data_IF_384348531267
#
_entry.id   IF_384348531267
#
_cell.length_a   1.000
_cell.length_b   1.000
_cell.length_c   1.000
_cell.angle_alpha   90.00
_cell.angle_beta   90.00
_cell.angle_gamma   90.00
#
_symmetry.space_group_name_H-M   'P 1'
#
loop_
_entity.id
_entity.type
_entity.pdbx_description
1 polymer ?
#
# COMPACT_ATOMS: atom_id res chain seq x y z
N UNK A 1 -64.42 19.45 -21.77
CA UNK A 1 -63.27 19.07 -20.62
C UNK A 1 -63.30 17.76 -21.20
N UNK A 2 -62.09 17.45 -21.97
CA UNK A 2 -61.43 16.35 -22.04
C UNK A 2 -60.08 16.04 -20.73
N UNK A 3 -60.70 15.13 -20.12
CA UNK A 3 -59.12 15.14 -19.28
C UNK A 3 -58.24 13.76 -19.79
N UNK A 4 -57.08 14.56 -20.05
CA UNK A 4 -56.28 13.59 -20.30
C UNK A 4 -55.33 13.07 -19.06
N UNK A 5 -55.43 11.52 -19.22
CA UNK A 5 -54.71 10.51 -18.06
C UNK A 5 -53.27 10.76 -18.28
N UNK A 6 -52.75 11.11 -18.02
CA UNK A 6 -51.51 10.72 -18.05
C UNK A 6 -50.95 9.26 -17.13
N UNK A 7 -50.33 8.48 -17.82
CA UNK A 7 -49.98 7.33 -17.48
C UNK A 7 -48.79 7.32 -17.57
N UNK A 8 -48.16 7.20 -15.54
CA UNK A 8 -47.02 7.37 -15.35
C UNK A 8 -46.12 5.90 -15.32
N UNK A 9 -46.08 5.28 -16.34
CA UNK A 9 -45.29 3.79 -16.35
C UNK A 9 -43.72 4.17 -15.27
N UNK A 10 -43.70 3.23 -14.68
CA UNK A 10 -42.84 3.39 -13.33
C UNK A 10 -42.00 1.57 -13.68
N UNK A 11 -40.62 2.45 -15.02
CA UNK A 11 -40.16 1.39 -15.04
C UNK A 11 -39.39 0.66 -13.94
N UNK A 12 -39.56 -0.43 -12.89
CA UNK A 12 -39.25 -1.17 -12.16
C UNK A 12 -37.73 -1.80 -12.88
N UNK A 13 -36.50 -1.31 -12.66
CA UNK A 13 -35.32 -1.88 -12.98
C UNK A 13 -35.39 -3.11 -12.02
N UNK A 14 -35.52 -4.41 -12.85
CA UNK A 14 -34.84 -5.63 -12.38
C UNK A 14 -33.78 -5.40 -12.08
N UNK A 15 -33.45 -5.32 -10.85
CA UNK A 15 -31.68 -5.88 -10.42
C UNK A 15 -31.14 -7.10 -10.68
N UNK A 16 -30.79 -7.30 -11.56
CA UNK A 16 -30.32 -9.06 -12.01
C UNK A 16 -29.29 -9.35 -10.95
N UNK A 17 -29.76 -10.67 -10.46
CA UNK A 17 -28.26 -11.29 -9.10
C UNK A 17 -27.55 -10.94 -9.83
N UNK A 18 -25.98 -10.78 -8.70
CA UNK A 18 -24.71 -10.86 -9.38
C UNK A 18 -24.55 -12.12 -9.59
N UNK A 19 -23.88 -12.21 -11.39
CA UNK A 19 -23.45 -13.14 -11.65
C UNK A 19 -21.79 -13.39 -10.74
N UNK A 20 -21.51 -14.56 -10.93
CA UNK A 20 -20.61 -15.33 -10.67
C UNK A 20 -19.55 -15.84 -11.55
N UNK A 21 -18.35 -15.73 -11.82
CA UNK A 21 -17.99 -16.93 -12.78
C UNK A 21 -16.58 -17.29 -12.26
N UNK A 22 -15.95 -18.43 -13.05
CA UNK A 22 -14.92 -18.93 -12.46
C UNK A 22 -14.08 -19.03 -13.16
N UNK A 23 -12.56 -18.95 -12.26
CA UNK A 23 -11.48 -18.93 -13.23
C UNK A 23 -10.64 -19.99 -12.60
N UNK A 24 -9.84 -20.89 -13.17
CA UNK A 24 -8.75 -22.16 -12.70
C UNK A 24 -7.78 -22.23 -13.63
N UNK A 25 -6.69 -22.66 -13.57
CA UNK A 25 -5.33 -22.67 -14.34
C UNK A 25 -5.21 -23.23 -15.12
N UNK A 26 -6.22 -25.05 -15.11
CA UNK A 26 -6.53 -26.00 -15.66
C UNK A 26 -7.84 -25.69 -16.29
N UNK A 27 -8.32 -23.95 -16.29
CA UNK A 27 -9.18 -23.63 -16.96
C UNK A 27 -9.63 -23.66 -18.83
N UNK A 28 -10.47 -23.28 -19.16
CA UNK A 28 -10.49 -23.49 -21.06
C UNK A 28 -11.06 -21.99 -21.41
N UNK A 29 -10.34 -20.64 -21.90
CA UNK A 29 -11.62 -19.44 -21.94
C UNK A 29 -12.07 -19.90 -23.07
N UNK A 30 -12.68 -20.78 -24.15
CA UNK A 30 -13.94 -20.99 -24.98
C UNK A 30 -14.88 -21.73 -23.71
N UNK A 31 -14.86 -21.78 -22.25
CA UNK A 31 -15.37 -22.12 -21.39
C UNK A 31 -16.80 -21.11 -21.34
N UNK A 32 -17.44 -21.27 -20.75
CA UNK A 32 -18.86 -20.56 -19.91
C UNK A 32 -18.77 -20.17 -19.29
N UNK A 33 -17.46 -20.21 -18.29
CA UNK A 33 -17.29 -19.31 -16.59
C UNK A 33 -17.83 -20.11 -15.43
N UNK A 34 -18.76 -21.37 -15.47
CA UNK A 34 -19.34 -22.07 -14.12
C UNK A 34 -18.25 -22.56 -13.79
N UNK A 35 -18.15 -22.90 -12.68
CA UNK A 35 -17.34 -24.07 -11.14
C UNK A 35 -17.02 -25.10 -12.38
N UNK A 36 -17.29 -26.38 -13.16
CA UNK A 36 -17.34 -27.40 -13.94
C UNK A 36 -16.70 -27.23 -15.34
N UNK A 37 -16.51 -25.65 -15.46
CA UNK A 37 -16.26 -25.02 -17.28
C UNK A 37 -15.69 -23.72 -16.87
N UNK A 38 -14.57 -23.65 -16.10
CA UNK A 38 -13.74 -22.35 -15.75
C UNK A 38 -13.01 -21.58 -17.07
N UNK A 39 -13.07 -20.76 -17.04
CA UNK A 39 -11.98 -19.60 -17.76
C UNK A 39 -11.22 -19.97 -17.31
N UNK A 40 -9.73 -20.02 -18.35
CA UNK A 40 -8.25 -20.38 -18.25
C UNK A 40 -7.64 -18.53 -17.98
N UNK A 41 -7.73 -17.31 -18.02
CA UNK A 41 -7.31 -15.96 -17.91
C UNK A 41 -8.54 -15.11 -17.47
N UNK A 42 -7.67 -14.22 -16.80
CA UNK A 42 -8.55 -13.20 -16.37
C UNK A 42 -9.28 -11.98 -17.35
N UNK A 43 -8.12 -12.17 -18.52
CA UNK A 43 -9.18 -11.37 -19.57
C UNK A 43 -10.54 -11.60 -20.05
N UNK A 44 -9.98 -13.05 -20.48
CA UNK A 44 -11.47 -14.26 -20.66
C UNK A 44 -12.96 -13.84 -19.44
N UNK A 45 -12.31 -14.24 -18.40
CA UNK A 45 -13.50 -13.91 -17.57
C UNK A 45 -13.81 -13.15 -17.15
N UNK A 46 -13.14 -11.41 -17.43
CA UNK A 46 -13.19 -10.50 -17.62
C UNK A 46 -14.32 -9.53 -18.28
N UNK A 47 -14.06 -10.35 -19.18
CA UNK A 47 -14.82 -9.91 -20.43
C UNK A 47 -16.45 -10.48 -20.45
N UNK A 48 -16.88 -11.95 -19.46
CA UNK A 48 -17.58 -12.62 -19.41
C UNK A 48 -18.50 -12.14 -18.09
N UNK A 49 -18.04 -10.79 -17.59
CA UNK A 49 -18.66 -10.11 -16.22
C UNK A 49 -18.95 -8.77 -16.78
N UNK A 50 -20.29 -7.96 -15.93
CA UNK A 50 -20.37 -6.88 -16.14
C UNK A 50 -20.47 -6.10 -14.59
N UNK A 51 -20.34 -5.03 -14.21
CA UNK A 51 -20.50 -4.11 -13.09
C UNK A 51 -20.88 -4.43 -11.78
N UNK A 52 -20.67 -4.65 -11.18
CA UNK A 52 -21.31 -5.48 -9.80
C UNK A 52 -21.22 -7.21 -9.92
N UNK A 53 -20.75 -7.71 -10.95
CA UNK A 53 -20.55 -9.19 -10.98
C UNK A 53 -18.82 -9.44 -9.93
N UNK A 54 -18.79 -10.94 -10.02
CA UNK A 54 -17.50 -11.59 -9.40
C UNK A 54 -16.96 -12.53 -10.03
N UNK A 55 -15.57 -12.45 -10.25
CA UNK A 55 -14.40 -13.88 -10.92
C UNK A 55 -14.11 -13.99 -9.30
N UNK A 56 -14.55 -15.39 -9.74
CA UNK A 56 -14.03 -16.54 -8.54
C UNK A 56 -12.59 -17.20 -9.07
N UNK A 57 -11.16 -17.04 -8.33
CA UNK A 57 -10.51 -17.62 -8.97
C UNK A 57 -9.90 -18.44 -7.62
N UNK A 58 -10.29 -19.54 -8.58
CA UNK A 58 -9.43 -21.61 -8.11
C UNK A 58 -7.84 -20.82 -7.71
N UNK A 59 -7.43 -21.83 -6.60
CA UNK A 59 -6.12 -22.28 -5.94
C UNK A 59 -5.32 -22.38 -7.39
N UNK A 60 -4.32 -21.94 -7.37
CA UNK A 60 -2.86 -22.34 -8.41
C UNK A 60 -1.99 -21.08 -8.98
N UNK A 61 -1.63 -21.48 -9.98
CA UNK A 61 -0.35 -20.33 -10.57
C UNK A 61 -0.74 -19.90 -12.06
N UNK A 62 -1.06 -18.65 -11.87
CA UNK A 62 -1.34 -18.26 -13.30
C UNK A 62 -0.07 -17.68 -13.58
N UNK A 63 0.56 -17.94 -14.51
CA UNK A 63 0.98 -17.33 -15.31
C UNK A 63 1.14 -16.27 -16.53
N UNK A 64 0.98 -15.06 -16.29
CA UNK A 64 0.64 -13.77 -17.02
C UNK A 64 1.84 -13.30 -18.07
N UNK A 65 1.74 -13.31 -19.51
CA UNK A 65 2.27 -12.38 -20.50
C UNK A 65 1.41 -11.49 -21.39
N UNK A 66 2.41 -11.38 -22.24
CA UNK A 66 2.31 -9.67 -23.01
C UNK A 66 0.73 -10.12 -23.61
N UNK A 67 0.10 -11.59 -24.24
CA UNK A 67 -1.28 -11.57 -24.28
C UNK A 67 -1.96 -11.18 -23.81
N UNK A 68 -2.11 -11.26 -22.48
CA UNK A 68 -2.75 -10.74 -21.53
C UNK A 68 -3.29 -9.41 -21.58
N UNK A 69 -2.31 -8.42 -22.02
CA UNK A 69 -2.42 -7.02 -21.67
C UNK A 69 -3.44 -6.17 -21.72
N UNK A 70 -4.65 -5.96 -21.24
CA UNK A 70 -5.38 -5.67 -21.41
C UNK A 70 -5.55 -4.28 -22.37
N UNK A 71 -4.78 -3.40 -22.08
CA UNK A 71 -4.77 -2.07 -22.14
C UNK A 71 -3.37 -1.19 -22.35
N UNK A 72 -3.06 0.06 -22.84
CA UNK A 72 -2.14 1.38 -22.79
C UNK A 72 -3.12 2.54 -22.54
N UNK A 73 -2.21 2.75 -21.09
CA UNK A 73 -2.86 3.85 -20.55
C UNK A 73 -1.26 4.91 -20.41
N UNK A 74 -1.48 6.08 -21.21
CA UNK A 74 -0.17 6.80 -21.18
C UNK A 74 1.09 5.74 -21.14
N UNK A 75 2.25 6.21 -20.27
CA UNK A 75 2.86 5.10 -20.15
C UNK A 75 2.75 3.93 -19.82
N UNK A 76 1.76 3.20 -19.38
CA UNK A 76 1.51 1.97 -18.42
C UNK A 76 0.90 1.01 -19.80
N UNK A 77 1.30 0.12 -19.22
CA UNK A 77 0.74 -1.44 -19.63
C UNK A 77 0.06 -1.92 -18.81
N UNK A 78 -1.38 -1.67 -18.42
CA UNK A 78 -2.24 -2.22 -17.31
C UNK A 78 -2.70 -3.75 -17.92
N UNK A 79 -1.84 -4.47 -17.09
CA UNK A 79 -1.90 -5.92 -17.76
C UNK A 79 -3.65 -6.45 -17.48
N UNK A 80 -3.98 -6.31 -16.25
CA UNK A 80 -5.56 -6.00 -16.16
C UNK A 80 -6.23 -4.60 -15.52
N UNK A 81 -7.08 -4.39 -16.56
CA UNK A 81 -7.99 -3.04 -16.43
C UNK A 81 -8.76 -3.59 -16.03
N UNK A 82 -9.25 -2.78 -15.17
CA UNK A 82 -10.26 -3.24 -14.00
C UNK A 82 -11.27 -2.02 -14.78
N UNK A 83 -12.57 -1.74 -15.34
CA UNK A 83 -13.27 -0.75 -15.64
C UNK A 83 -14.44 -1.28 -15.78
N UNK A 84 -14.92 -1.52 -15.15
CA UNK A 84 -16.39 -1.75 -15.09
C UNK A 84 -16.55 -1.43 -13.51
N UNK A 85 -17.77 -0.57 -13.54
CA UNK A 85 -17.73 -0.02 -12.40
C UNK A 85 -18.42 -0.96 -11.42
N UNK A 86 -18.55 -0.77 -10.05
CA UNK A 86 -19.59 -1.84 -9.10
C UNK A 86 -20.77 -0.60 -8.57
N UNK A 87 -21.06 -0.86 -7.63
CA UNK A 87 -22.04 0.35 -6.84
C UNK A 87 -21.21 -0.08 -4.89
N UNK A 88 -21.94 0.79 -3.87
CA UNK A 88 -21.55 0.67 -2.75
C UNK A 88 -22.50 -0.59 -1.89
N UNK A 89 -23.46 -1.43 -2.80
CA UNK A 89 -24.18 -2.53 -2.51
C UNK A 89 -23.49 -3.59 -3.20
N UNK A 90 -23.21 -3.33 -4.60
CA UNK A 90 -22.82 -4.11 -4.95
C UNK A 90 -21.33 -4.24 -6.23
N UNK A 91 -20.52 -4.61 -5.32
CA UNK A 91 -19.00 -4.36 -5.86
C UNK A 91 -18.65 -5.54 -7.38
N UNK A 92 -17.53 -4.85 -8.18
CA UNK A 92 -17.44 -5.60 -8.61
C UNK A 92 -15.99 -6.39 -8.34
N UNK A 93 -16.07 -7.73 -8.18
CA UNK A 93 -14.88 -8.36 -7.55
C UNK A 93 -13.99 -9.33 -7.84
N UNK A 94 -12.96 -9.60 -7.59
CA UNK A 94 -11.56 -10.77 -8.26
C UNK A 94 -11.25 -11.22 -7.10
N UNK A 95 -11.85 -12.41 -6.46
CA UNK A 95 -11.70 -13.22 -5.38
C UNK A 95 -11.01 -14.36 -5.29
N UNK A 96 -9.95 -14.86 -4.80
CA UNK A 96 -9.16 -16.40 -4.71
C UNK A 96 -10.69 -16.58 -3.80
N UNK A 97 -10.41 -18.39 -4.10
CA UNK A 97 -12.10 -18.81 -3.99
C UNK A 97 -11.76 -19.19 -2.71
N UNK A 98 -13.13 -19.38 -1.71
CA UNK A 98 -13.05 -19.67 -0.56
C UNK A 98 -11.99 -20.80 0.68
N UNK A 99 -10.94 -20.57 1.05
CA UNK A 99 -9.85 -21.38 1.43
C UNK A 99 -8.90 -22.00 0.28
N UNK A 100 -8.93 -21.39 -0.52
CA UNK A 100 -7.52 -21.03 -1.72
C UNK A 100 -7.11 -19.92 -1.95
N UNK A 101 -5.39 -19.89 -2.37
CA UNK A 101 -4.83 -18.85 -2.42
C UNK A 101 -4.15 -18.91 -4.09
N UNK A 102 -4.64 -18.45 -4.86
CA UNK A 102 -4.29 -18.14 -6.44
C UNK A 102 -3.00 -17.58 -6.41
N UNK A 103 -2.12 -17.72 -7.15
CA UNK A 103 -0.90 -16.82 -7.37
C UNK A 103 -0.98 -16.29 -8.89
N UNK A 104 -1.03 -14.73 -9.04
CA UNK A 104 -0.81 -14.46 -9.98
C UNK A 104 0.91 -14.27 -10.85
N UNK A 105 1.54 -14.62 -11.46
CA UNK A 105 2.73 -14.61 -11.78
C UNK A 105 2.93 -13.90 -13.04
N UNK A 106 3.77 -12.85 -12.76
CA UNK A 106 4.02 -12.07 -14.22
C UNK A 106 5.25 -11.79 -14.29
N UNK A 107 6.10 -12.91 -13.65
CA UNK A 107 7.62 -12.76 -14.67
C UNK A 107 7.83 -13.42 -15.90
N UNK A 108 6.76 -13.73 -16.65
CA UNK A 108 6.53 -14.32 -18.03
C UNK A 108 6.61 -12.72 -18.77
N UNK A 109 6.09 -11.35 -18.15
CA UNK A 109 6.22 -10.57 -19.02
C UNK A 109 7.77 -9.72 -19.90
N UNK A 110 7.20 -10.07 -20.93
CA UNK A 110 8.75 -9.16 -21.97
C UNK A 110 8.26 -7.84 -23.13
N UNK A 111 7.23 -7.42 -22.78
CA UNK A 111 6.33 -6.32 -23.37
C UNK A 111 7.94 -5.44 -23.71
N UNK A 112 8.29 -5.33 -25.13
CA UNK A 112 9.74 -4.11 -25.50
C UNK A 112 9.35 -3.01 -25.43
N UNK A 113 9.74 -1.72 -24.57
CA UNK A 113 9.31 -0.18 -25.13
C UNK A 113 8.97 0.56 -23.84
N UNK A 114 8.78 1.74 -23.81
CA UNK A 114 8.77 2.61 -22.36
C UNK A 114 7.82 2.38 -21.68
N UNK A 115 7.29 0.88 -21.58
CA UNK A 115 6.08 0.74 -20.60
C UNK A 115 6.40 0.77 -18.77
N UNK A 116 5.75 1.03 -18.10
CA UNK A 116 5.49 0.68 -16.58
C UNK A 116 4.51 -0.36 -16.55
N UNK A 117 4.80 -1.44 -16.09
CA UNK A 117 3.24 -2.09 -15.84
C UNK A 117 2.70 -1.83 -14.65
N UNK A 118 1.20 -1.84 -14.79
CA UNK A 118 0.44 -1.60 -13.67
C UNK A 118 -0.33 -3.29 -13.68
N UNK A 119 0.24 -4.22 -12.94
CA UNK A 119 -0.32 -5.45 -12.87
C UNK A 119 -1.89 -5.81 -12.67
N UNK A 120 -2.69 -4.96 -11.66
CA UNK A 120 -4.12 -4.83 -11.71
C UNK A 120 -4.26 -3.07 -11.77
N UNK A 121 -4.87 -2.51 -12.49
CA UNK A 121 -5.03 -1.31 -12.64
C UNK A 121 -6.67 -1.07 -12.20
N UNK A 122 -6.47 -0.62 -11.04
CA UNK A 122 -7.86 0.09 -10.62
C UNK A 122 -8.47 1.01 -11.29
N UNK A 123 -9.43 0.79 -12.70
CA UNK A 123 -9.99 2.13 -13.94
C UNK A 123 -11.48 2.43 -13.51
N UNK A 124 -12.45 1.87 -12.34
CA UNK A 124 -13.22 2.04 -12.00
C UNK A 124 -13.29 2.37 -10.23
N UNK A 125 -14.73 2.74 -10.36
CA UNK A 125 -15.31 2.80 -8.79
C UNK A 125 -15.88 1.15 -8.17
N UNK A 126 -15.57 1.25 -7.06
CA UNK A 126 -16.55 0.32 -6.16
C UNK A 126 -15.87 -1.07 -6.18
N UNK A 127 -14.74 -1.16 -7.03
CA UNK A 127 -13.93 -2.59 -7.44
C UNK A 127 -13.37 -3.28 -6.14
N UNK A 128 -13.69 -4.44 -5.72
CA UNK A 128 -12.73 -5.10 -4.55
C UNK A 128 -12.10 -6.16 -4.96
N UNK A 129 -10.84 -5.99 -5.08
CA UNK A 129 -9.83 -7.10 -5.02
C UNK A 129 -8.93 -8.04 -3.84
N UNK A 130 -9.53 -9.27 -3.23
CA UNK A 130 -9.36 -9.83 -2.47
C UNK A 130 -8.71 -11.68 -2.47
N UNK A 131 -7.91 -11.80 -1.56
CA UNK A 131 -7.23 -12.97 -1.20
C UNK A 131 -6.34 -13.63 -2.23
N UNK A 132 -5.37 -13.08 -3.01
CA UNK A 132 -4.40 -13.99 -3.60
C UNK A 132 -3.13 -13.31 -3.55
N UNK A 133 -2.29 -13.85 -4.14
CA UNK A 133 -0.78 -12.87 -4.53
C UNK A 133 -0.26 -12.65 -6.00
N UNK A 134 0.72 -11.48 -5.62
CA UNK A 134 1.17 -10.93 -7.17
C UNK A 134 2.86 -11.15 -7.14
N UNK A 135 3.03 -11.90 -8.28
CA UNK A 135 4.32 -12.29 -8.20
C UNK A 135 4.85 -11.67 -9.15
N UNK A 136 6.43 -11.34 -9.84
CA UNK A 136 6.86 -11.35 -10.98
C UNK A 136 6.86 -10.23 -11.45
N UNK A 137 5.77 -9.34 -10.95
CA UNK A 137 5.82 -7.81 -11.47
C UNK A 137 7.28 -6.80 -11.83
N UNK A 138 7.77 -7.07 -13.63
CA UNK A 138 9.04 -6.59 -13.43
C UNK A 138 9.01 -5.32 -14.18
N UNK A 139 10.44 -4.60 -14.29
CA UNK A 139 10.41 -3.43 -14.55
C UNK A 139 11.76 -3.55 -15.91
N UNK A 140 11.43 -2.92 -17.30
CA UNK A 140 12.10 -3.15 -18.32
C UNK A 140 12.45 -1.77 -18.86
N UNK A 141 12.50 -0.83 -17.94
CA UNK A 141 13.17 0.81 -18.51
C UNK A 141 14.08 0.95 -17.52
N UNK A 142 15.11 1.14 -18.11
CA UNK A 142 16.52 1.94 -17.34
C UNK A 142 15.76 3.12 -16.97
N UNK A 143 16.62 3.68 -15.97
CA UNK A 143 16.06 5.19 -15.63
C UNK A 143 15.49 5.40 -14.80
N UNK A 144 14.77 6.36 -13.98
CA UNK A 144 13.59 6.69 -12.90
C UNK A 144 12.61 5.96 -13.58
N UNK A 145 12.18 5.07 -12.93
CA UNK A 145 10.83 4.72 -13.61
C UNK A 145 10.01 3.38 -12.17
N UNK A 146 8.81 3.11 -12.06
CA UNK A 146 8.37 2.18 -11.12
C UNK A 146 7.14 1.72 -11.63
N UNK A 147 7.31 0.06 -11.80
CA UNK A 147 5.64 -0.75 -12.04
C UNK A 147 5.20 -0.83 -10.96
N UNK A 148 3.99 -1.14 -10.96
CA UNK A 148 3.20 -1.42 -9.86
C UNK A 148 2.63 -2.59 -9.66
N UNK A 149 1.86 -3.37 -8.41
CA UNK A 149 1.17 -4.51 -8.42
C UNK A 149 -0.21 -4.02 -8.67
N UNK A 150 -0.50 -3.51 -7.34
CA UNK A 150 -1.90 -2.78 -7.63
C UNK A 150 -1.74 -1.23 -8.07
N UNK A 151 -2.49 -0.81 -8.84
CA UNK A 151 -2.21 0.82 -9.77
C UNK A 151 -3.26 1.54 -9.31
N UNK A 152 -3.62 2.25 -8.34
CA UNK A 152 -5.15 3.01 -7.96
C UNK A 152 -4.79 4.53 -8.56
N UNK A 153 -5.52 4.15 -9.82
CA UNK A 153 -5.27 6.45 -10.66
C UNK A 153 -6.58 6.23 -11.35
N UNK A 154 -7.71 5.89 -10.37
CA UNK A 154 -8.66 6.11 -11.54
C UNK A 154 -9.71 6.16 -10.89
N UNK A 155 -10.14 4.96 -9.66
CA UNK A 155 -10.92 4.15 -8.79
C UNK A 155 -11.33 4.45 -7.31
N UNK A 156 -12.23 5.28 -7.03
CA UNK A 156 -12.65 5.47 -5.95
C UNK A 156 -13.44 4.16 -4.90
N UNK A 157 -13.52 4.43 -3.75
CA UNK A 157 -14.44 3.27 -2.99
C UNK A 157 -13.89 2.03 -2.92
N UNK A 158 -12.69 1.91 -3.49
CA UNK A 158 -12.19 0.47 -3.61
C UNK A 158 -11.74 -0.35 -2.36
N UNK A 159 -11.96 -1.63 -2.58
CA UNK A 159 -11.26 -2.49 -1.59
C UNK A 159 -10.09 -2.94 -1.83
N UNK A 160 -9.10 -3.24 -1.74
CA UNK A 160 -8.16 -4.25 -1.67
C UNK A 160 -7.85 -4.90 -0.29
N UNK A 161 -7.88 -6.10 -0.49
CA UNK A 161 -8.29 -6.95 1.03
C UNK A 161 -7.33 -8.30 0.91
N UNK A 162 -6.78 -8.54 1.80
CA UNK A 162 -5.98 -9.68 1.88
C UNK A 162 -4.80 -10.63 0.66
N UNK A 163 -4.26 -9.14 -0.24
CA UNK A 163 -3.46 -9.88 -1.26
C UNK A 163 -1.76 -9.79 -0.51
N UNK A 164 -1.42 -10.82 -1.27
CA UNK A 164 0.45 -10.61 -0.76
C UNK A 164 0.88 -10.14 -2.07
N UNK A 165 1.82 -8.79 -1.91
CA UNK A 165 2.17 -8.54 -3.34
C UNK A 165 4.11 -8.67 -3.12
N UNK A 166 4.39 -9.49 -3.62
CA UNK A 166 6.12 -9.60 -3.30
C UNK A 166 6.94 -10.42 -4.54
N UNK A 167 8.11 -10.56 -3.91
CA UNK A 167 8.86 -11.00 -5.16
C UNK A 167 8.91 -10.25 -6.39
N UNK A 168 8.82 -9.17 -6.43
CA UNK A 168 8.71 -8.48 -7.58
C UNK A 168 9.70 -6.79 -7.92
N UNK A 169 9.49 -6.11 -8.51
CA UNK A 169 10.33 -5.47 -9.29
C UNK A 169 9.39 -3.45 -9.16
N UNK A 170 8.10 -4.11 -8.58
CA UNK A 170 7.07 -3.00 -8.18
C UNK A 170 6.95 -2.42 -7.02
N UNK A 171 6.44 -1.66 -7.07
CA UNK A 171 6.05 -1.23 -5.85
C UNK A 171 4.15 -2.23 -5.76
N UNK A 172 4.68 -2.42 -3.98
CA UNK A 172 3.17 -3.30 -3.77
C UNK A 172 2.17 -2.89 -4.17
N UNK A 173 1.29 -1.88 -3.30
CA UNK A 173 0.50 -0.86 -3.80
C UNK A 173 0.73 0.59 -4.15
N UNK A 174 0.17 1.20 -4.90
CA UNK A 174 0.10 2.60 -5.40
C UNK A 174 -0.76 3.28 -5.69
N UNK A 175 -1.14 4.14 -4.99
CA UNK A 175 -2.54 5.36 -5.11
C UNK A 175 -2.04 6.67 -5.65
N UNK A 176 -2.43 7.10 -6.64
CA UNK A 176 -1.96 8.43 -7.51
C UNK A 176 -3.72 9.38 -7.56
N UNK A 177 -4.76 8.53 -7.43
CA UNK A 177 -6.20 9.20 -7.39
C UNK A 177 -7.22 8.05 -6.75
N UNK A 178 -8.14 8.93 -6.52
CA UNK A 178 -9.54 7.99 -5.93
C UNK A 178 -9.54 8.35 -4.64
N UNK A 179 -10.64 7.56 -3.96
CA UNK A 179 -11.36 8.46 -2.45
C UNK A 179 -11.83 7.34 -2.01
N UNK A 180 -11.82 7.22 -0.44
CA UNK A 180 -12.43 6.55 0.36
C UNK A 180 -11.90 4.94 -0.16
N UNK A 181 -10.73 4.59 -0.63
CA UNK A 181 -10.47 3.39 -0.82
C UNK A 181 -9.65 2.90 0.49
N UNK A 182 -10.02 2.04 0.91
CA UNK A 182 -9.42 0.94 2.00
C UNK A 182 -8.20 -0.31 1.26
N UNK A 183 -6.96 -0.32 1.87
CA UNK A 183 -6.72 -1.06 1.68
C UNK A 183 -6.21 -2.02 3.04
N UNK A 184 -6.79 -3.18 3.07
CA UNK A 184 -6.91 -3.87 4.28
C UNK A 184 -6.25 -5.24 4.22
N UNK A 185 -5.56 -5.82 5.51
CA UNK A 185 -5.59 -6.70 5.56
C UNK A 185 -4.13 -7.34 4.72
N UNK A 186 -3.43 -6.55 3.90
CA UNK A 186 -2.47 -6.72 2.99
C UNK A 186 -0.77 -6.98 3.45
N UNK A 187 -0.10 -7.32 2.93
CA UNK A 187 1.17 -7.57 2.65
C UNK A 187 2.10 -7.32 1.42
N UNK A 188 3.07 -6.20 1.87
CA UNK A 188 3.90 -6.14 0.53
C UNK A 188 5.69 -6.62 1.08
N UNK A 189 6.22 -7.62 0.54
CA UNK A 189 7.55 -7.81 0.54
C UNK A 189 8.09 -8.16 -0.62
N UNK A 190 9.40 -8.46 0.18
CA UNK A 190 10.53 -8.72 -0.90
C UNK A 190 10.90 -8.10 -2.11
N UNK A 191 10.00 -6.79 -1.90
CA UNK A 191 9.91 -5.83 -3.75
C UNK A 191 11.16 -5.27 -3.76
N UNK A 192 12.14 -5.51 -5.08
CA UNK A 192 13.37 -4.94 -5.46
C UNK A 192 13.22 -4.75 -6.69
N UNK A 193 13.67 -3.46 -7.40
CA UNK A 193 14.53 -3.47 -8.65
C UNK A 193 15.81 -3.30 -8.55
N UNK A 194 16.32 -4.29 -9.41
CA UNK A 194 17.79 -4.41 -10.02
C UNK A 194 17.83 -3.98 -11.34
N UNK A 195 17.02 -3.55 -11.88
CA UNK A 195 17.08 -3.21 -13.54
C UNK A 195 16.82 -1.91 -13.57
N UNK A 196 16.40 -1.00 -12.95
CA UNK A 196 15.68 0.54 -13.50
C UNK A 196 17.41 1.23 -12.80
N UNK A 197 16.96 1.97 -12.02
CA UNK A 197 17.88 3.36 -11.79
C UNK A 197 19.05 2.78 -10.37
N UNK A 198 20.16 2.43 -10.68
CA UNK A 198 21.65 2.43 -9.57
C UNK A 198 21.82 1.15 -9.85
N UNK A 199 21.02 0.10 -9.48
CA UNK A 199 21.07 -1.68 -8.98
C UNK A 199 20.72 -1.66 -7.61
N UNK A 200 20.30 -0.31 -7.15
CA UNK A 200 20.15 -0.25 -5.58
C UNK A 200 18.59 -0.46 -5.44
N UNK A 201 17.87 -1.31 -6.02
CA UNK A 201 16.52 -1.17 -5.52
C UNK A 201 15.38 -0.70 -6.12
N UNK A 202 15.61 0.77 -6.51
CA UNK A 202 14.90 1.73 -6.89
C UNK A 202 14.33 2.50 -5.97
N UNK A 203 13.55 2.75 -6.58
CA UNK A 203 11.97 3.61 -5.26
C UNK A 203 10.91 2.57 -5.21
N UNK A 204 11.14 1.59 -4.99
CA UNK A 204 10.19 0.30 -4.56
C UNK A 204 9.83 0.42 -3.19
N UNK A 205 8.60 0.92 -2.88
CA UNK A 205 8.15 1.21 -1.64
C UNK A 205 6.99 -0.29 -1.40
N UNK A 206 6.77 -0.76 -0.36
CA UNK A 206 5.36 -1.37 0.23
C UNK A 206 4.67 -0.91 -0.16
N UNK A 207 3.65 0.03 -0.14
CA UNK A 207 2.76 1.01 -0.44
C UNK A 207 2.96 2.33 -0.25
N UNK A 208 2.80 3.06 -1.44
CA UNK A 208 2.45 4.48 -1.75
C UNK A 208 0.97 4.96 -1.99
N UNK A 209 0.94 6.35 -1.73
CA UNK A 209 -0.06 6.93 -1.57
C UNK A 209 0.35 8.41 -1.89
N UNK A 210 0.02 9.16 -3.84
CA UNK A 210 0.76 10.08 -3.64
C UNK A 210 -0.74 11.13 -4.42
N UNK A 211 -1.62 10.89 -3.69
CA UNK A 211 -2.71 11.79 -4.37
C UNK A 211 -2.40 13.38 -4.16
N UNK A 212 -3.05 13.89 -6.09
CA UNK A 212 -3.01 15.61 -5.96
C UNK A 212 -3.71 16.02 -6.08
N UNK A 213 -4.70 15.61 -5.35
CA UNK A 213 -6.18 16.43 -5.26
C UNK A 213 -6.62 16.44 -3.97
N UNK A 214 -6.96 17.47 -3.20
CA UNK A 214 -6.65 17.98 -1.89
C UNK A 214 -8.64 17.12 -1.63
N UNK A 215 -9.39 17.33 -2.96
CA UNK A 215 -10.72 16.78 -2.34
C UNK A 215 -11.01 15.33 -2.21
N UNK A 216 -9.82 14.65 -2.79
CA UNK A 216 -10.05 13.11 -2.37
C UNK A 216 -9.32 12.30 -1.31
N UNK A 217 -10.54 12.08 -0.18
CA UNK A 217 -10.09 11.86 1.15
C UNK A 217 -10.60 10.79 1.24
N UNK A 218 -10.46 10.17 3.03
CA UNK A 218 -11.09 9.30 3.20
C UNK A 218 -10.42 8.01 3.20
N UNK A 219 -9.00 7.89 2.56
CA UNK A 219 -8.00 6.89 2.14
C UNK A 219 -7.40 6.23 3.43
N UNK A 220 -7.70 4.99 3.41
CA UNK A 220 -7.44 4.17 5.01
C UNK A 220 -6.37 2.90 4.18
N UNK A 221 -5.41 2.92 4.85
CA UNK A 221 -4.11 1.34 4.82
C UNK A 221 -4.79 0.67 6.40
N UNK A 222 -5.08 -0.46 6.95
CA UNK A 222 -5.65 -1.35 7.98
C UNK A 222 -4.90 -2.28 7.98
N UNK A 223 -4.66 -2.51 8.97
CA UNK A 223 -3.81 -4.27 9.30
C UNK A 223 -2.64 -4.73 8.19
N UNK A 224 -1.92 -3.47 7.14
CA UNK A 224 -0.73 -3.68 6.36
C UNK A 224 0.28 -4.14 6.90
N UNK A 225 0.88 -5.36 6.43
CA UNK A 225 2.45 -5.16 7.15
C UNK A 225 3.36 -4.70 5.49
N UNK A 226 4.49 -4.37 5.89
CA UNK A 226 5.49 -4.00 4.67
C UNK A 226 6.91 -4.08 5.05
N UNK A 227 7.64 -5.12 4.83
CA UNK A 227 8.56 -5.50 5.07
C UNK A 227 9.75 -5.99 3.78
N UNK A 228 11.26 -6.03 4.18
CA UNK A 228 12.10 -6.07 2.87
C UNK A 228 12.00 -5.24 1.47
N UNK A 229 11.00 -4.27 1.59
CA UNK A 229 11.08 -3.59 0.30
C UNK A 229 12.10 -2.67 -0.01
N UNK A 230 12.64 -2.13 -1.09
CA UNK A 230 14.26 -1.55 -1.30
C UNK A 230 13.75 -0.41 -0.61
N UNK A 231 13.02 0.41 -0.56
CA UNK A 231 12.70 1.64 -0.38
C UNK A 231 12.23 1.48 0.79
N UNK A 232 10.91 2.51 1.45
CA UNK A 232 9.97 2.39 2.41
C UNK A 232 8.78 1.79 2.48
N UNK A 233 8.44 1.04 3.94
CA UNK A 233 7.47 0.80 3.69
C UNK A 233 6.24 0.74 3.54
N UNK A 234 5.60 2.59 4.11
CA UNK A 234 4.64 3.21 3.43
C UNK A 234 5.33 4.40 3.10
N UNK A 235 4.86 5.27 2.25
CA UNK A 235 5.12 6.35 2.08
C UNK A 235 4.12 7.16 1.09
N UNK A 236 4.00 8.69 1.99
CA UNK A 236 2.71 9.66 1.65
C UNK A 236 3.31 10.88 0.90
N UNK A 237 4.45 10.82 -0.09
CA UNK A 237 5.36 12.25 -0.10
C UNK A 237 4.38 12.65 -1.48
N UNK A 238 4.45 13.83 -1.26
CA UNK A 238 3.51 14.41 -2.47
C UNK A 238 2.15 14.34 -2.53
N UNK A 239 1.67 13.77 -0.82
CA UNK A 239 0.09 13.34 -0.83
C UNK A 239 -0.51 14.76 -0.46
N UNK A 240 -1.51 15.78 -1.44
CA UNK A 240 -2.43 16.61 -0.83
C UNK A 240 -3.58 16.19 0.04
N UNK A 241 -3.89 15.34 0.06
CA UNK A 241 -4.91 14.92 1.10
C UNK A 241 -4.30 14.02 1.87
N UNK A 242 -5.19 14.01 3.50
CA UNK A 242 -5.24 13.08 4.87
C UNK A 242 -5.08 11.73 3.98
N UNK A 243 -4.48 11.13 4.40
CA UNK A 243 -4.07 9.42 4.73
C UNK A 243 -4.01 9.02 5.82
N UNK A 244 -4.64 8.05 6.22
CA UNK A 244 -4.73 7.07 8.08
C UNK A 244 -4.15 5.78 7.65
N UNK A 245 -2.91 5.77 8.42
CA UNK A 245 -2.68 4.51 8.90
C UNK A 245 -2.57 3.56 10.28
N UNK A 246 -3.36 2.78 10.22
CA UNK A 246 -3.91 2.04 11.37
C UNK A 246 -3.81 0.61 11.38
N UNK A 247 -3.28 0.48 12.38
CA UNK A 247 -2.47 -0.85 12.62
C UNK A 247 -1.62 -1.48 11.79
N UNK A 248 -1.25 -0.60 11.49
CA UNK A 248 0.28 -1.64 10.19
C UNK A 248 1.80 -1.63 10.65
N UNK A 249 2.08 -2.49 10.22
CA UNK A 249 3.47 -3.14 10.48
C UNK A 249 4.49 -2.79 9.68
N UNK A 250 5.52 -1.99 9.39
CA UNK A 250 6.68 -1.39 8.40
C UNK A 250 7.77 -2.27 9.34
N UNK A 251 8.84 -3.69 8.69
CA UNK A 251 9.98 -4.01 9.06
C UNK A 251 11.16 -4.20 8.35
N UNK A 252 12.37 -4.52 8.42
CA UNK A 252 13.31 -4.23 7.32
C UNK A 252 13.31 -3.60 6.36
N UNK A 253 12.64 -2.72 6.14
CA UNK A 253 12.46 -1.90 4.96
C UNK A 253 14.25 -1.33 4.54
N UNK A 254 14.07 -0.73 3.25
CA UNK A 254 15.54 -0.43 3.01
C UNK A 254 16.75 -1.28 2.69
N UNK A 255 16.37 -2.44 2.96
CA UNK A 255 17.45 -3.91 2.59
C UNK A 255 16.63 -4.85 1.50
N UNK A 256 17.77 -5.43 0.78
CA UNK A 256 17.70 -6.57 0.09
C UNK A 256 17.78 -7.94 1.24
N UNK A 257 17.63 -9.16 1.09
CA UNK A 257 18.24 -10.40 1.62
C UNK A 257 19.40 -10.89 0.56
N UNK A 258 20.54 -10.92 1.42
CA UNK A 258 21.81 -11.30 0.88
C UNK A 258 21.38 -12.62 0.05
N UNK A 259 22.11 -12.86 -1.37
CA UNK A 259 21.60 -14.14 -2.11
C UNK A 259 22.11 -15.24 -1.48
N UNK A 260 22.69 -15.64 -0.45
CA UNK A 260 23.36 -16.78 0.55
C UNK A 260 22.81 -16.74 1.96
N UNK A 261 22.25 -15.92 2.11
CA UNK A 261 21.25 -15.31 3.84
C UNK A 261 20.14 -17.39 3.92
N UNK A 262 20.94 -17.69 4.41
CA UNK A 262 20.35 -18.96 5.59
C UNK A 262 19.90 -18.62 6.79
N UNK A 263 21.05 -17.39 6.91
CA UNK A 263 20.63 -16.15 7.89
C UNK A 263 19.67 -15.09 7.85
N UNK A 264 18.21 -14.38 8.45
CA UNK A 264 17.67 -14.04 8.26
C UNK A 264 18.14 -12.41 8.45
N UNK A 265 19.30 -12.47 9.19
CA UNK A 265 20.31 -11.13 9.51
C UNK A 265 20.80 -10.72 8.41
N UNK A 266 22.02 -10.78 7.73
CA UNK A 266 21.88 -10.13 6.59
C UNK A 266 21.90 -9.68 5.17
N UNK A 267 21.44 -8.26 5.58
CA UNK A 267 20.86 -7.33 5.00
C UNK A 267 21.45 -6.44 3.83
N UNK A 268 21.55 -6.50 2.78
CA UNK A 268 22.83 -5.43 1.31
C UNK A 268 21.43 -4.60 1.56
N UNK A 269 22.34 -3.25 2.10
CA UNK A 269 21.33 -1.55 1.62
C UNK A 269 21.17 -1.71 0.55
N UNK A 270 19.72 -0.87 0.02
CA UNK A 270 18.80 -0.94 -0.85
C UNK A 270 18.81 1.12 -0.68
N UNK A 271 17.15 1.67 -1.01
CA UNK A 271 17.32 2.48 -1.11
C UNK A 271 17.11 3.44 0.08
N UNK A 272 15.97 4.67 0.49
CA UNK A 272 15.69 4.90 1.66
C UNK A 272 15.80 3.91 2.57
N UNK A 273 14.28 3.50 2.88
CA UNK A 273 14.41 2.32 3.84
C UNK A 273 13.74 3.03 5.03
N UNK A 274 12.63 4.12 4.98
CA UNK A 274 12.08 4.39 6.36
C UNK A 274 10.66 3.16 6.37
N UNK A 275 10.27 3.29 7.86
CA UNK A 275 9.23 2.62 8.13
C UNK A 275 7.90 3.22 7.79
N UNK A 276 7.63 4.04 7.93
CA UNK A 276 6.12 5.18 7.67
C UNK A 276 7.07 6.52 7.25
N UNK A 277 6.97 7.29 5.77
CA UNK A 277 6.73 8.53 5.47
C UNK A 277 6.19 9.16 5.63
N UNK A 278 5.61 9.91 6.31
CA UNK A 278 4.67 10.18 6.87
C UNK A 278 4.39 11.78 5.97
N UNK A 279 4.28 11.70 4.39
CA UNK A 279 4.37 12.67 3.58
C UNK A 279 5.60 13.83 3.02
N UNK A 280 5.56 15.12 3.01
CA UNK A 280 6.73 16.10 2.98
C UNK A 280 6.01 15.94 1.28
N UNK A 281 7.17 17.09 0.79
CA UNK A 281 6.63 17.91 -0.80
C UNK A 281 8.25 17.46 -1.99
N UNK A 282 8.31 16.88 -2.51
CA UNK A 282 9.43 17.40 -2.92
C UNK A 282 10.12 18.28 -3.42
N UNK A 283 11.84 18.36 -3.82
CA UNK A 283 12.50 19.42 -3.79
C UNK A 283 12.62 20.00 -5.24
N UNK A 284 12.00 19.90 -6.22
CA UNK A 284 11.78 20.12 -7.49
C UNK A 284 10.73 21.17 -7.86
N UNK A 285 11.36 22.55 -8.53
CA UNK A 285 10.48 23.71 -9.24
C UNK A 285 8.84 23.40 -9.48
N UNK A 286 8.70 22.07 -9.67
CA UNK A 286 7.55 21.30 -10.12
C UNK A 286 6.79 21.02 -9.36
N UNK A 287 7.00 20.46 -7.92
CA UNK A 287 5.79 20.23 -6.86
C UNK A 287 5.43 21.50 -6.31
N UNK A 288 3.84 21.47 -6.49
CA UNK A 288 3.44 22.50 -5.77
C UNK A 288 2.92 21.79 -4.40
N UNK A 289 3.18 21.85 -3.24
CA UNK A 289 2.39 22.10 -2.07
C UNK A 289 1.00 22.83 -2.12
N UNK A 290 -0.05 21.60 -1.75
CA UNK A 290 -1.22 22.73 -1.66
C UNK A 290 -1.54 23.59 -0.93
N UNK A 291 -2.64 24.85 -0.77
CA UNK A 291 -2.55 25.75 -0.17
C UNK A 291 -2.78 25.25 1.29
N UNK A 292 -3.40 23.99 1.96
CA UNK A 292 -3.28 23.95 3.51
C UNK A 292 -2.89 22.60 2.62
N UNK A 293 -1.93 22.46 3.91
CA UNK A 293 -1.36 20.86 3.92
C UNK A 293 -1.75 19.94 4.79
N UNK A 294 -2.20 18.94 4.28
CA UNK A 294 -2.99 17.80 4.83
C UNK A 294 -1.74 17.48 6.11
N UNK A 295 -2.77 17.04 7.24
CA UNK A 295 -2.67 16.28 8.49
C UNK A 295 -2.59 15.27 8.02
N UNK A 296 -1.37 14.12 8.20
CA UNK A 296 -2.04 12.50 8.40
C UNK A 296 -1.94 12.04 9.24
N UNK A 297 -2.80 10.79 9.80
CA UNK A 297 -3.18 10.30 10.82
C UNK A 297 -2.83 8.74 10.98
N UNK A 298 -1.21 8.27 11.60
CA UNK A 298 -0.68 7.51 11.47
C UNK A 298 -0.63 6.83 13.23
N UNK A 299 -1.31 5.82 13.25
CA UNK A 299 -1.76 5.21 14.65
C UNK A 299 -1.79 4.00 15.43
N UNK A 300 -1.34 3.29 15.85
CA UNK A 300 -1.40 1.55 16.47
C UNK A 300 -0.28 1.11 15.55
N UNK A 301 0.30 1.78 14.89
CA UNK A 301 1.28 1.17 14.09
C UNK A 301 2.90 0.97 14.99
N UNK A 302 3.45 -0.52 13.83
CA UNK A 302 5.29 -0.73 14.18
C UNK A 302 5.76 -0.48 13.25
N UNK A 303 7.37 0.57 13.62
CA UNK A 303 8.26 0.43 12.67
C UNK A 303 9.38 -0.54 13.71
N UNK A 304 10.04 -1.37 12.99
CA UNK A 304 10.54 -2.59 13.20
C UNK A 304 12.51 -2.47 12.75
N UNK A 305 13.43 -1.94 13.04
CA UNK A 305 14.90 -2.68 12.60
C UNK A 305 14.52 -1.92 10.76
N UNK A 306 14.05 -1.18 10.16
CA UNK A 306 14.00 0.12 9.56
C UNK A 306 15.21 0.25 9.17
N UNK A 307 16.08 0.81 8.21
CA UNK A 307 17.36 1.21 7.45
C UNK A 307 17.34 2.61 7.91
N UNK A 308 16.55 3.19 7.64
CA UNK A 308 16.13 4.55 7.89
C UNK A 308 15.44 5.02 9.38
N UNK A 309 15.06 6.04 9.41
CA UNK A 309 13.76 6.26 10.25
C UNK A 309 12.43 5.30 10.92
N UNK A 310 12.05 5.09 11.79
CA UNK A 310 10.86 4.08 11.85
C UNK A 310 9.54 5.05 11.55
N UNK A 311 9.32 6.35 12.00
CA UNK A 311 8.36 7.09 11.93
C UNK A 311 9.44 8.47 11.30
N UNK A 312 8.80 8.90 10.12
CA UNK A 312 9.40 10.47 9.25
C UNK A 312 8.60 11.17 8.59
N UNK A 313 8.50 12.23 9.62
CA UNK A 313 7.97 13.46 8.54
C UNK A 313 8.00 14.24 7.24
N UNK A 314 9.11 13.65 6.76
CA UNK A 314 9.84 14.09 5.58
C UNK A 314 9.72 15.43 5.06
N UNK A 315 10.24 16.18 5.89
CA UNK A 315 10.16 17.44 5.22
C UNK A 315 9.01 18.29 4.83
N UNK A 316 7.47 17.51 5.96
CA UNK A 316 6.47 17.96 5.40
C UNK A 316 5.74 19.75 6.15
N UNK A 317 5.21 20.18 5.67
CA UNK A 317 5.00 21.38 5.94
C UNK A 317 3.64 21.35 6.77
N UNK A 318 3.84 21.65 8.03
CA UNK A 318 2.53 21.17 9.04
C UNK A 318 3.03 20.22 9.66
N UNK A 319 1.95 20.04 10.72
CA UNK A 319 2.22 18.62 11.62
C UNK A 319 1.29 17.27 11.13
N UNK A 320 1.88 16.42 11.73
CA UNK A 320 0.83 15.11 11.39
C UNK A 320 0.40 14.63 12.68
N UNK A 321 -0.67 13.90 13.17
CA UNK A 321 -0.77 12.62 14.40
C UNK A 321 0.15 11.58 14.02
N UNK A 322 0.66 11.57 15.25
CA UNK A 322 1.27 9.90 15.61
C UNK A 322 0.77 9.68 16.84
N UNK A 323 0.12 8.16 17.00
CA UNK A 323 -0.46 8.56 18.44
C UNK A 323 -0.64 6.79 18.78
N UNK A 324 -0.34 6.75 19.51
CA UNK A 324 0.18 4.80 20.14
C UNK A 324 0.83 4.10 19.75
N UNK A 325 2.06 4.72 18.59
CA UNK A 325 2.66 3.90 17.78
C UNK A 325 3.54 3.36 18.78
N UNK A 326 4.30 2.16 17.98
CA UNK A 326 5.85 1.45 18.29
C UNK A 326 6.56 1.73 17.82
N UNK A 327 8.14 1.97 17.91
CA UNK A 327 9.20 2.31 16.86
C UNK A 327 10.41 1.90 18.13
N UNK A 328 11.27 0.49 17.31
CA UNK A 328 12.30 -0.08 17.77
C UNK A 328 13.23 -0.27 16.77
N UNK A 329 14.64 -0.05 17.56
CA UNK A 329 15.72 -0.83 17.06
C UNK A 329 15.74 -0.15 15.62
N UNK A 330 15.37 1.07 14.67
CA UNK A 330 15.75 1.40 13.42
C UNK A 330 17.00 1.95 13.51
N UNK A 331 17.79 2.07 12.06
CA UNK A 331 18.96 2.04 12.38
C UNK A 331 19.45 3.59 12.57
N UNK A 332 18.55 4.42 12.19
CA UNK A 332 18.38 5.95 12.79
C UNK A 332 17.64 6.93 13.66
N UNK A 333 16.49 7.29 13.54
CA UNK A 333 16.02 7.38 14.43
C UNK A 333 14.32 7.01 14.50
N UNK A 334 14.03 6.86 15.80
CA UNK A 334 13.03 6.06 15.72
C UNK A 334 11.66 7.12 15.31
N UNK A 335 11.84 7.80 16.16
CA UNK A 335 10.45 9.58 15.48
C UNK A 335 11.94 10.59 14.65
N UNK A 336 11.45 10.77 13.63
CA UNK A 336 12.30 12.02 13.05
C UNK A 336 11.23 12.99 12.41
N UNK A 337 10.83 14.48 13.11
CA UNK A 337 9.94 15.26 12.41
C UNK A 337 10.43 16.30 12.11
N UNK A 338 11.18 16.16 11.21
CA UNK A 338 12.02 17.17 10.30
C UNK A 338 10.74 17.81 9.27
N UNK A 339 10.58 19.21 9.63
CA UNK A 339 9.71 20.05 8.39
C UNK A 339 10.97 20.80 7.56
N UNK A 340 9.58 21.32 6.29
CA UNK A 340 9.98 22.67 5.58
C UNK A 340 9.20 23.79 6.49
N UNK A 341 10.52 24.87 6.29
CA UNK A 341 10.18 26.02 6.77
C UNK A 341 8.78 26.66 6.20
N UNK A 342 8.23 26.42 4.88
CA UNK A 342 7.60 26.78 3.72
C UNK A 342 6.97 26.32 2.47
N UNK A 343 6.83 26.67 1.88
CA UNK A 343 6.53 26.47 0.68
C UNK A 343 7.31 26.91 -0.91
N UNK A 344 7.65 27.91 -0.74
CA UNK A 344 8.40 28.69 -1.97
C UNK A 344 9.66 28.07 -1.62
N UNK A 345 11.07 28.80 -2.77
CA UNK A 345 12.15 28.24 -2.57
C UNK A 345 12.65 28.80 -1.34
N UNK A 346 12.30 29.81 -1.25
CA UNK A 346 13.10 30.39 0.23
C UNK A 346 12.67 29.59 1.37
N UNK A 347 11.48 28.93 1.53
CA UNK A 347 10.92 27.79 2.04
C UNK A 347 11.33 26.52 2.32
N UNK A 348 12.52 25.71 1.70
CA UNK A 348 12.95 24.54 1.66
C UNK A 348 14.16 24.63 2.26
N UNK A 349 14.09 24.88 3.51
CA UNK A 349 14.82 25.00 4.41
C UNK A 349 14.18 23.99 5.83
N UNK A 350 14.99 23.00 6.00
CA UNK A 350 14.82 22.12 7.14
C UNK A 350 14.65 23.00 8.29
N UNK A 351 13.70 22.45 9.33
CA UNK A 351 13.36 23.26 10.73
C UNK A 351 13.10 22.24 11.37
N UNK A 352 12.97 22.17 12.66
CA UNK A 352 12.86 21.44 13.33
C UNK A 352 11.06 21.47 13.57
N UNK A 353 10.87 20.27 13.21
CA UNK A 353 8.91 20.09 13.07
C UNK A 353 8.09 20.79 13.96
N UNK A 354 7.01 21.42 13.68
CA UNK A 354 6.37 22.50 14.28
C UNK A 354 4.31 21.25 13.84
N UNK A 355 3.40 21.82 14.75
CA UNK A 355 2.31 21.31 14.64
C UNK A 355 2.08 19.89 14.49
N UNK A 356 3.04 18.94 14.85
CA UNK A 356 3.08 17.64 14.82
C UNK A 356 1.85 17.41 16.77
N UNK A 357 0.99 16.15 16.30
CA UNK A 357 0.45 15.33 17.73
C UNK A 357 1.56 14.51 17.60
N UNK A 358 1.73 14.52 18.51
CA UNK A 358 2.92 12.64 19.45
C UNK A 358 1.89 12.33 20.74
N UNK A 359 1.12 11.47 20.85
CA UNK A 359 0.86 10.90 21.94
C UNK A 359 0.90 8.95 21.99
N UNK A 360 1.45 9.01 23.40
CA UNK A 360 1.27 7.69 23.78
C UNK A 360 2.29 6.96 23.14
N UNK A 361 3.39 7.34 21.89
CA UNK A 361 4.00 6.65 21.52
C UNK A 361 5.18 6.10 22.30
N UNK A 362 5.46 4.51 21.58
CA UNK A 362 7.05 3.88 22.48
C UNK A 362 7.89 4.38 21.47
N UNK A 363 9.55 4.18 22.15
CA UNK A 363 10.59 4.29 21.42
C UNK A 363 11.68 3.56 22.29
N UNK A 364 12.10 2.22 21.53
CA UNK A 364 12.95 1.54 22.18
C UNK A 364 14.36 0.91 21.32
N UNK A 365 15.41 1.38 21.67
CA UNK A 365 16.86 1.23 21.32
C UNK A 365 16.89 1.70 19.94
N UNK A 366 16.42 2.93 19.73
CA UNK A 366 17.23 3.33 18.32
C UNK A 366 18.30 3.65 17.77
N UNK A 367 18.70 3.89 16.78
CA UNK A 367 20.17 3.52 16.00
C UNK A 367 20.89 5.18 16.69
N UNK A 368 20.20 5.98 16.32
CA UNK A 368 20.00 7.30 16.78
C UNK A 368 19.88 7.90 18.04
N UNK A 369 18.77 8.61 17.83
CA UNK A 369 17.85 9.16 18.91
C UNK A 369 16.29 8.27 19.15
N UNK A 370 15.67 8.92 20.06
CA UNK A 370 14.30 8.18 20.09
C UNK A 370 13.30 8.63 19.55
N UNK A 371 13.46 10.49 19.52
CA UNK A 371 12.76 11.54 18.82
C UNK A 371 13.77 12.67 18.45
N UNK A 372 13.69 12.94 17.12
CA UNK A 372 15.20 13.99 16.74
C UNK A 372 14.10 14.81 15.73
N UNK A 373 14.65 16.50 15.11
CA UNK A 373 13.95 17.63 14.47
C UNK A 373 12.94 17.83 15.15
N UNK A 374 12.30 17.82 16.28
CA UNK A 374 10.99 18.86 16.74
C UNK A 374 11.15 20.06 17.44
N UNK A 375 10.02 20.61 17.55
CA UNK A 375 10.16 21.63 17.73
C UNK A 375 8.96 21.62 18.97
N UNK A 376 8.94 21.33 20.12
CA UNK A 376 8.08 21.33 21.04
C UNK A 376 7.73 22.10 22.28
N UNK A 377 7.85 23.22 21.23
CA UNK A 377 6.92 24.52 21.86
C UNK A 377 6.02 24.53 20.81
N UNK A 378 6.40 23.59 19.74
CA UNK A 378 5.01 24.21 18.55
C UNK A 378 4.57 23.06 18.02
N UNK A 379 4.72 22.06 19.32
CA UNK A 379 4.06 20.65 19.00
C UNK A 379 3.51 19.99 20.24
N UNK A 380 2.27 19.00 19.83
CA UNK A 380 1.78 18.62 21.24
C UNK A 380 2.79 17.34 21.41
N UNK A 381 3.17 16.77 22.46
CA UNK A 381 3.94 15.63 22.66
C UNK A 381 3.40 15.13 24.37
N UNK A 382 2.62 14.41 24.04
CA UNK A 382 2.03 13.97 25.63
C UNK A 382 1.99 12.41 25.50
N UNK A 383 2.20 11.91 27.12
CA UNK A 383 2.20 10.03 27.30
C UNK A 383 3.59 9.44 26.98
N UNK A 384 4.45 10.52 25.74
CA UNK A 384 5.88 9.43 25.14
C UNK A 384 6.54 8.70 26.21
N UNK A 385 6.97 7.69 25.58
CA UNK A 385 8.04 7.06 26.77
C UNK A 385 8.93 7.65 26.91
N UNK A 386 9.55 8.33 25.06
CA UNK A 386 10.37 8.88 25.56
C UNK A 386 10.54 10.55 26.24
N UNK A 387 9.56 11.13 26.99
CA UNK A 387 9.31 11.98 27.51
C UNK A 387 9.96 11.69 29.15
N UNK A 388 9.60 10.24 29.33
CA UNK A 388 9.45 10.00 30.56
C UNK A 388 10.62 10.14 31.84
N UNK A 389 11.69 10.08 31.16
CA UNK A 389 13.20 10.05 31.47
C UNK A 389 13.70 8.58 32.10
N UNK A 390 12.64 7.39 31.75
CA UNK A 390 12.71 6.00 31.96
C UNK A 390 13.64 5.49 31.18
N UNK A 391 14.50 4.50 30.93
CA UNK A 391 15.32 4.06 29.72
C UNK A 391 13.66 2.49 29.81
N UNK A 392 13.77 2.62 29.43
CA UNK A 392 12.79 1.11 28.56
C UNK A 392 13.60 -0.14 28.29
N UNK A 393 13.60 -1.30 29.01
CA UNK A 393 14.33 -2.54 28.57
C UNK A 393 13.62 -3.28 28.31
N UNK A 394 13.62 -4.70 27.47
CA UNK A 394 12.92 -5.79 27.47
C UNK A 394 12.08 -6.42 28.41
N UNK A 395 12.41 -6.17 29.50
CA UNK A 395 11.49 -6.79 31.10
C UNK A 395 10.01 -5.81 31.04
N UNK A 396 10.21 -4.48 30.43
CA UNK A 396 9.01 -3.96 30.10
C UNK A 396 8.01 -4.13 29.24
N UNK A 397 8.28 -5.27 28.00
CA UNK A 397 7.82 -5.43 27.48
C UNK A 397 7.34 -6.74 27.43
N UNK A 398 5.72 -6.92 27.10
CA UNK A 398 4.92 -8.09 27.13
C UNK A 398 6.08 -9.61 26.09
N UNK A 399 6.14 -8.84 25.02
CA UNK A 399 7.13 -10.17 23.91
C UNK A 399 8.04 -9.20 23.82
N UNK A 400 9.34 -9.45 23.24
CA UNK A 400 10.10 -8.85 21.67
C UNK A 400 10.47 -10.22 21.35
N UNK A 401 9.91 -11.01 21.08
CA UNK A 401 9.70 -11.70 20.09
C UNK A 401 9.85 -11.73 18.31
N UNK A 402 10.65 -11.42 17.82
CA UNK A 402 11.12 -10.87 16.31
C UNK A 402 10.04 -11.87 15.41
N UNK A 403 10.01 -13.37 15.95
CA UNK A 403 9.60 -14.52 14.81
C UNK A 403 8.39 -14.09 15.09
N UNK A 404 7.50 -12.97 15.84
CA UNK A 404 6.07 -12.61 16.19
C UNK A 404 5.63 -11.75 14.68
N UNK A 405 6.53 -10.83 14.16
CA UNK A 405 6.18 -10.84 12.98
C UNK A 405 5.91 -10.92 11.72
N UNK A 406 6.08 -12.31 12.17
CA UNK A 406 6.16 -13.14 10.91
C UNK A 406 5.14 -14.27 10.71
N UNK A 407 4.92 -14.53 11.95
CA UNK A 407 3.40 -15.29 11.94
C UNK A 407 2.48 -14.80 11.06
N UNK A 408 1.42 -16.17 10.52
CA UNK A 408 0.81 -16.23 10.29
C UNK A 408 -0.36 -15.39 9.48
N UNK A 409 -1.29 -14.69 9.04
CA UNK A 409 -2.74 -14.00 9.21
C UNK A 409 -3.66 -15.27 9.50
N UNK A 410 -4.20 -15.01 10.65
CA UNK A 410 -5.82 -15.48 10.75
C UNK A 410 -6.24 -16.37 9.11
N UNK A 411 -7.72 -16.65 9.60
CA UNK A 411 -8.35 -17.28 8.68
C UNK A 411 -9.02 -15.98 7.67
N UNK A 412 -9.29 -14.94 8.38
CA UNK A 412 -9.98 -13.81 7.97
C UNK A 412 -8.97 -12.87 7.35
N UNK A 413 -7.83 -13.09 7.60
CA UNK A 413 -6.36 -11.95 7.22
C UNK A 413 -6.44 -11.29 7.79
N UNK A 414 -6.60 -10.90 9.07
CA UNK A 414 -6.18 -10.19 10.36
C UNK A 414 -4.81 -10.25 10.68
N UNK A 415 -3.89 -9.15 11.01
CA UNK A 415 -2.99 -9.86 11.81
C UNK A 415 -3.33 -10.22 13.48
N UNK A 416 -2.24 -11.54 14.09
CA UNK A 416 -2.65 -12.16 15.33
C UNK A 416 -2.34 -10.75 15.97
N UNK A 417 -2.84 -10.97 17.41
CA UNK A 417 -2.42 -10.80 18.79
C UNK A 417 -1.11 -11.00 19.00
N UNK A 418 0.12 -10.47 18.55
CA UNK A 418 1.12 -10.88 18.96
C UNK A 418 1.85 -10.22 20.35
N UNK A 419 1.17 -9.44 21.28
CA UNK A 419 1.56 -9.01 22.09
C UNK A 419 3.03 -8.44 22.44
N UNK A 420 3.62 -8.25 20.83
CA UNK A 420 4.52 -7.74 20.24
C UNK A 420 5.03 -6.41 20.64
N UNK A 421 5.95 -6.30 21.30
CA UNK A 421 6.27 -5.02 21.69
C UNK A 421 5.31 -4.30 22.69
N UNK A 422 4.12 -4.59 23.30
CA UNK A 422 3.44 -4.22 23.99
C UNK A 422 3.97 -4.14 25.54
N UNK A 423 3.65 -2.78 25.92
CA UNK A 423 4.19 -2.23 27.19
C UNK A 423 3.13 -3.18 28.43
N UNK A 424 4.43 -3.75 29.37
CA UNK A 424 2.87 -4.16 30.46
C UNK A 424 2.66 -3.35 31.12
N UNK A 425 1.76 -3.61 32.18
CA UNK A 425 0.74 -2.82 32.88
C UNK A 425 1.11 -2.72 34.00
#
# INVERSE_FOLDING_TARGET
MRLAGFILTVMVAASSAAKVVYMSAAGNDAGDGSIRNPFATLPAAYKAIEGGDTICVRGGRYYVDDSQVMKIVGPYACVFMLDKAGTAERRTCIMGYPGERPVFDFSALQMEGKYRFAAFYLGADYLHLKNFDIVGVPVRIKGHTQSECVSARKGSHCIVENLAMHDNMAIGYYQLVGEYNLVLNCDAYNNYDDFSEGEYGGNVDGFGCHIRNVKQKGNVFRYCRAWRNSDDGFDLINCDTSVEFDHCWAFYNGFRPAENAADTVTFVSAGDGNGFKGGGFGMGEKTKCPPECPEHYIHDCLAFRNKANGFYSNHHIGGNRWEDNVSVMNRMDNYNMVNRKGRDAEGKVDVPGYGHVLRNNVSFRPGKWHISNVNEEKSTLEGNSFQSGKQLSEADFESTQESLLFVARDTDGCLPDTNLFKIKK
#
